data_IF_387296930616
#
_entry.id   IF_387296930616
#
_cell.length_a   1.000
_cell.length_b   1.000
_cell.length_c   1.000
_cell.angle_alpha   90.00
_cell.angle_beta   90.00
_cell.angle_gamma   90.00
#
_symmetry.space_group_name_H-M   'P 1'
#
loop_
_entity.id
_entity.type
_entity.pdbx_description
1 polymer ?
#
# COMPACT_ATOMS: atom_id res chain seq x y z
N UNK A 1 3.22 -18.50 22.29
CA UNK A 1 2.04 -18.19 22.08
C UNK A 1 1.61 -16.46 22.25
N UNK A 2 1.57 -16.09 20.80
CA UNK A 2 1.31 -14.61 21.25
C UNK A 2 0.19 -13.83 20.43
N UNK A 3 -0.99 -13.55 22.41
CA UNK A 3 -2.07 -12.81 22.28
C UNK A 3 -1.98 -12.14 23.35
N UNK A 4 -2.49 -10.87 23.28
CA UNK A 4 -3.08 -9.53 22.73
C UNK A 4 -2.15 -8.99 22.76
N UNK A 5 -2.08 -7.39 22.22
CA UNK A 5 -3.40 -6.88 22.23
C UNK A 5 -3.51 -5.51 20.69
N UNK A 6 -4.22 -5.90 19.63
CA UNK A 6 -4.46 -4.81 18.58
C UNK A 6 -5.34 -4.08 19.30
N UNK A 7 -5.02 -2.68 20.05
CA UNK A 7 -5.53 -1.64 20.01
C UNK A 7 -5.77 -0.80 19.47
N UNK A 8 -7.17 -0.47 19.42
CA UNK A 8 -8.13 -0.04 18.19
C UNK A 8 -7.86 0.96 17.49
N UNK A 9 -6.27 1.15 17.23
CA UNK A 9 -5.77 2.20 16.17
C UNK A 9 -5.87 1.46 14.95
N UNK A 10 -6.88 1.58 14.46
CA UNK A 10 -7.21 1.57 13.10
C UNK A 10 -5.93 1.02 12.15
N UNK A 11 -5.50 -0.12 11.91
CA UNK A 11 -4.24 -0.11 10.73
C UNK A 11 -4.55 0.59 9.41
N UNK A 12 -3.89 1.94 10.17
CA UNK A 12 -4.08 2.73 8.50
C UNK A 12 -3.32 2.56 7.27
N UNK A 13 -2.46 1.95 7.59
CA UNK A 13 -1.22 1.49 6.49
C UNK A 13 -1.12 0.28 6.34
N UNK A 14 -0.80 -0.54 5.53
CA UNK A 14 -0.90 -2.34 4.83
C UNK A 14 0.25 -1.93 3.82
N UNK A 15 1.16 -3.21 3.39
CA UNK A 15 1.89 -3.46 3.03
C UNK A 15 1.29 -4.28 1.80
N UNK A 16 1.75 -3.65 0.74
CA UNK A 16 0.79 -4.50 -0.52
C UNK A 16 1.69 -4.37 -1.88
N UNK A 17 1.56 -5.24 -2.92
CA UNK A 17 2.37 -5.33 -3.79
C UNK A 17 1.60 -4.42 -4.71
N UNK A 18 2.81 -4.02 -5.81
CA UNK A 18 2.00 -3.08 -6.62
C UNK A 18 2.63 -3.51 -8.28
N UNK A 19 2.29 -3.09 -9.64
CA UNK A 19 2.81 -3.34 -10.47
C UNK A 19 3.73 -2.02 -10.64
N UNK A 20 4.71 -1.77 -11.63
CA UNK A 20 5.54 -0.60 -12.42
C UNK A 20 5.84 -0.87 -13.54
N UNK A 21 5.77 -0.35 -14.48
CA UNK A 21 6.54 -0.47 -16.10
C UNK A 21 7.81 -0.36 -15.69
N UNK A 22 8.21 0.64 -15.11
CA UNK A 22 9.93 0.81 -14.68
C UNK A 22 10.04 0.66 -13.49
N UNK A 23 11.66 -0.08 -12.98
CA UNK A 23 11.88 -0.17 -11.74
C UNK A 23 11.70 0.97 -11.11
N UNK A 24 10.96 1.74 -9.94
CA UNK A 24 11.25 2.40 -9.03
C UNK A 24 11.85 2.52 -8.05
N UNK A 25 12.24 3.72 -7.21
CA UNK A 25 13.18 3.69 -6.30
C UNK A 25 12.78 2.98 -4.99
N UNK A 26 13.88 2.25 -4.29
CA UNK A 26 13.62 1.94 -3.04
C UNK A 26 13.59 2.67 -1.71
N UNK A 27 12.65 2.60 -1.64
CA UNK A 27 12.43 3.81 -0.22
C UNK A 27 11.88 5.11 -0.60
N UNK A 28 11.61 5.11 -1.80
CA UNK A 28 10.25 5.99 -2.69
C UNK A 28 9.54 6.56 -1.82
N UNK A 29 9.13 7.90 -1.82
CA UNK A 29 7.57 7.89 -1.37
C UNK A 29 6.58 7.86 -2.21
N UNK A 30 5.56 7.20 -1.98
CA UNK A 30 4.01 7.16 -2.95
C UNK A 30 3.42 8.32 -2.35
N UNK A 31 3.39 8.91 -3.73
CA UNK A 31 1.84 10.16 -3.63
C UNK A 31 1.55 10.17 -4.49
N UNK A 32 0.01 10.13 -3.84
CA UNK A 32 -1.30 10.48 -4.53
C UNK A 32 -1.43 12.03 -4.49
N UNK A 33 -1.49 12.71 -5.96
CA UNK A 33 -1.54 13.50 -5.86
C UNK A 33 -0.20 14.71 -5.71
N UNK A 34 -0.23 15.42 -4.78
CA UNK A 34 0.93 15.83 -3.96
C UNK A 34 0.85 15.65 -2.72
N UNK A 35 0.08 14.68 -2.42
CA UNK A 35 -0.08 14.35 -0.73
C UNK A 35 0.80 12.70 -0.44
N UNK A 36 1.64 12.56 0.55
CA UNK A 36 2.58 11.22 0.94
C UNK A 36 1.39 10.25 1.49
N UNK A 37 1.09 9.30 0.72
CA UNK A 37 0.44 8.17 1.33
C UNK A 37 1.26 6.77 1.35
N UNK A 38 2.40 7.04 1.00
CA UNK A 38 2.84 5.67 1.62
C UNK A 38 4.40 5.63 1.02
N UNK A 39 5.29 4.51 1.24
CA UNK A 39 6.48 4.36 1.02
C UNK A 39 7.07 2.91 0.26
N UNK A 40 7.69 3.03 -0.85
CA UNK A 40 8.02 1.26 -1.88
C UNK A 40 9.33 0.92 -0.28
N UNK A 41 8.79 -0.15 -0.02
CA UNK A 41 9.76 -0.91 0.37
C UNK A 41 10.86 -2.16 -0.45
N UNK A 42 10.49 -2.28 -1.28
CA UNK A 42 11.10 -3.09 -2.21
C UNK A 42 10.44 -2.91 -3.65
N UNK A 43 11.07 -2.80 -4.53
CA UNK A 43 10.93 -3.03 -6.34
C UNK A 43 12.00 -3.83 -6.72
N UNK A 44 11.60 -4.73 -7.87
CA UNK A 44 12.09 -5.68 -9.05
C UNK A 44 11.79 -4.93 -9.76
N UNK A 45 11.98 -5.79 -10.85
CA UNK A 45 12.09 -5.15 -12.39
C UNK A 45 10.10 -4.66 -12.67
N UNK A 46 9.50 -5.34 -12.65
CA UNK A 46 7.96 -5.02 -12.76
C UNK A 46 7.16 -5.15 -11.87
N UNK A 47 7.68 -5.24 -10.38
CA UNK A 47 6.80 -5.81 -9.33
C UNK A 47 7.66 -5.21 -7.97
N UNK A 48 6.78 -4.53 -7.15
CA UNK A 48 7.46 -4.59 -5.48
C UNK A 48 6.45 -4.34 -4.91
N UNK A 49 6.77 -4.19 -3.66
CA UNK A 49 5.65 -4.30 -2.40
C UNK A 49 5.82 -2.29 -1.67
N UNK A 50 5.00 -2.17 -1.31
CA UNK A 50 4.63 -0.36 -0.42
C UNK A 50 3.72 -0.75 0.89
N UNK A 51 4.46 0.18 1.41
CA UNK A 51 3.90 0.10 2.72
C UNK A 51 2.80 1.25 2.32
N UNK A 52 1.43 0.96 2.11
CA UNK A 52 0.29 1.98 1.48
C UNK A 52 -0.73 2.36 2.52
N UNK A 53 -1.46 3.72 2.54
CA UNK A 53 -2.52 4.18 3.15
C UNK A 53 -3.91 3.26 2.62
N UNK A 54 -4.75 2.56 3.33
CA UNK A 54 -5.40 1.93 2.63
C UNK A 54 -6.12 2.68 1.93
N UNK A 55 -6.36 3.89 2.37
CA UNK A 55 -7.58 5.29 1.97
C UNK A 55 -6.70 5.39 0.20
N UNK A 56 -6.01 5.23 0.28
CA UNK A 56 -4.95 5.61 -1.11
C UNK A 56 -5.47 4.74 -2.19
N UNK A 57 -5.80 3.04 -1.30
CA UNK A 57 -5.68 2.31 -2.50
C UNK A 57 -6.90 1.95 -3.49
N UNK A 58 -6.22 2.07 -5.13
CA UNK A 58 -7.39 1.69 -6.05
C UNK A 58 -7.47 3.60 -6.87
N UNK A 59 -6.51 3.71 -6.42
CA UNK A 59 -6.10 5.65 -6.61
C UNK A 59 -4.88 5.51 -7.59
N UNK A 60 -5.19 6.71 -8.46
CA UNK A 60 -4.03 6.78 -9.35
C UNK A 60 -2.56 6.92 -8.24
N UNK A 61 -1.48 6.36 -8.25
CA UNK A 61 -0.41 6.77 -7.29
C UNK A 61 1.13 6.79 -8.06
N UNK A 62 1.88 7.77 -7.85
CA UNK A 62 3.13 7.80 -8.55
C UNK A 62 4.19 7.44 -7.29
N UNK A 63 5.26 7.32 -7.74
CA UNK A 63 6.99 7.21 -7.30
C UNK A 63 7.75 8.16 -7.91
N UNK A 64 8.05 9.13 -7.65
CA UNK A 64 8.98 10.08 -7.70
C UNK A 64 8.08 10.52 -9.77
N UNK A 65 6.93 10.55 -9.93
CA UNK A 65 6.63 10.63 -11.37
C UNK A 65 5.99 9.75 -12.08
N UNK A 66 6.72 8.23 -11.87
CA UNK A 66 6.43 6.61 -12.35
C UNK A 66 5.32 6.46 -11.81
N UNK A 67 4.21 5.97 -12.39
CA UNK A 67 2.77 5.43 -12.35
C UNK A 67 3.16 3.88 -11.38
N UNK A 68 2.27 3.86 -10.40
CA UNK A 68 2.21 2.42 -9.87
C UNK A 68 1.33 1.81 -9.43
N UNK A 69 0.91 1.15 -9.92
CA UNK A 69 -0.56 0.20 -9.85
C UNK A 69 -0.74 -0.94 -8.56
N UNK A 70 -1.07 -0.49 -7.23
CA UNK A 70 -1.11 -1.31 -6.23
C UNK A 70 -2.32 -2.57 -6.45
N UNK A 71 -2.27 -3.94 -5.91
CA UNK A 71 -3.25 -4.92 -6.05
C UNK A 71 -3.19 -5.12 -5.05
N UNK A 72 -4.69 -5.79 -4.67
CA UNK A 72 -5.43 -7.03 -3.99
C UNK A 72 -4.29 -8.66 -4.27
N UNK A 73 -3.85 -9.24 -3.44
CA UNK A 73 -3.52 -10.43 -3.76
C UNK A 73 -4.53 -11.59 -3.68
N UNK A 74 -4.70 -12.37 -3.97
CA UNK A 74 -5.30 -13.48 -4.64
C UNK A 74 -6.17 -14.15 -2.92
N UNK A 75 -5.03 -14.26 -2.04
CA UNK A 75 -5.23 -15.14 -0.61
C UNK A 75 -5.41 -13.78 -0.20
N UNK A 76 -5.34 -12.38 -0.60
CA UNK A 76 -6.16 -11.50 0.93
C UNK A 76 -7.12 -11.04 1.05
N UNK A 77 -8.44 -11.41 2.09
CA UNK A 77 -9.69 -11.46 2.15
C UNK A 77 -9.81 -9.76 1.98
N UNK A 78 -11.33 -9.45 1.07
CA UNK A 78 -11.46 -8.30 1.22
C UNK A 78 -11.95 -7.34 2.63
N UNK A 79 -12.16 -7.89 3.30
CA UNK A 79 -12.24 -7.30 4.74
C UNK A 79 -10.46 -6.88 5.67
N UNK A 80 -9.86 -7.18 4.55
CA UNK A 80 -8.28 -6.54 5.00
C UNK A 80 -7.76 -5.24 4.15
N UNK A 81 -8.55 -4.86 3.08
CA UNK A 81 -8.43 -3.75 2.26
C UNK A 81 -9.53 -2.14 2.97
N UNK A 82 -10.47 -2.39 3.47
CA UNK A 82 -11.68 -2.08 3.77
C UNK A 82 -11.39 -1.21 5.18
N UNK A 83 -11.76 0.49 5.22
CA UNK A 83 -11.58 0.58 6.83
C UNK A 83 -12.95 0.14 7.59
N UNK A 84 -12.92 -0.41 8.72
CA UNK A 84 -13.68 -0.89 9.76
C UNK A 84 -14.63 0.05 9.81
N UNK A 85 -15.80 0.85 9.13
CA UNK A 85 -17.01 1.36 9.30
C UNK A 85 -17.21 0.83 10.78
N UNK A 86 -17.22 1.49 11.48
CA UNK A 86 -17.88 1.33 12.74
C UNK A 86 -19.52 1.17 12.52
N UNK A 87 -20.13 0.57 13.59
CA UNK A 87 -21.47 0.56 13.49
C UNK A 87 -21.98 1.56 14.76
#
# INVERSE_FOLDING_TARGET
>A
MLVRVVDHRVIRRRIVPFKCEKPVKVKGQVMQEDKKVGEVLCCGSAHGLALLSLSAFGQPLNVEGLAIQPYKPSWMPESALKPKEKP
#
